data_IF_189188054093
#
_entry.id   IF_189188054093
#
_cell.length_a   1.000
_cell.length_b   1.000
_cell.length_c   1.000
_cell.angle_alpha   90.00
_cell.angle_beta   90.00
_cell.angle_gamma   90.00
#
_symmetry.space_group_name_H-M   'P 1'
#
loop_
_entity.id
_entity.type
_entity.pdbx_description
1 polymer ?
#
# COMPACT_ATOMS: atom_id res chain seq x y z
N UNK A 1 46.29 -1.12 -26.13
CA UNK A 1 44.88 -2.11 -25.98
C UNK A 1 44.94 -2.19 -24.51
N UNK A 2 44.62 -1.28 -23.76
CA UNK A 2 42.88 -1.82 -23.32
C UNK A 2 42.54 -3.73 -22.89
N UNK A 3 41.77 -3.85 -21.81
CA UNK A 3 41.06 -2.88 -20.96
C UNK A 3 41.27 -3.60 -19.47
N UNK A 4 41.00 -3.46 -18.20
CA UNK A 4 40.27 -2.77 -17.55
C UNK A 4 39.75 -4.29 -16.80
N UNK A 5 39.07 -4.88 -15.68
CA UNK A 5 39.44 -4.12 -14.51
C UNK A 5 39.11 -5.50 -13.53
N UNK A 6 40.35 -5.56 -12.33
CA UNK A 6 39.85 -4.76 -11.23
C UNK A 6 38.38 -4.67 -10.71
N UNK A 7 38.07 -4.81 -9.91
CA UNK A 7 38.53 -4.95 -8.49
C UNK A 7 37.18 -5.89 -7.65
N UNK A 8 37.50 -6.59 -6.52
CA UNK A 8 36.65 -6.48 -5.73
C UNK A 8 35.88 -5.64 -5.24
N UNK A 9 34.85 -5.74 -5.39
CA UNK A 9 33.25 -4.76 -4.50
C UNK A 9 33.28 -5.86 -3.78
N UNK A 10 32.92 -5.69 -2.33
CA UNK A 10 32.53 -6.19 -1.33
C UNK A 10 30.69 -5.83 -1.37
N UNK A 11 30.69 -7.04 -1.16
CA UNK A 11 29.03 -7.17 -1.07
C UNK A 11 28.75 -6.41 0.66
N UNK A 12 28.99 -4.89 0.58
CA UNK A 12 28.29 -3.70 1.80
C UNK A 12 27.23 -4.27 2.28
N UNK A 13 27.41 -5.04 2.95
CA UNK A 13 25.84 -4.44 3.74
C UNK A 13 26.16 -3.61 4.80
N UNK A 14 25.23 -3.19 4.36
CA UNK A 14 24.99 -0.97 4.71
C UNK A 14 23.85 -1.68 5.63
N UNK A 15 24.72 -2.17 7.04
CA UNK A 15 23.42 -1.88 8.35
C UNK A 15 23.79 -0.32 8.82
N UNK A 16 23.01 0.41 8.21
CA UNK A 16 22.36 1.64 9.30
C UNK A 16 22.01 1.15 10.60
N UNK A 17 22.52 1.23 11.68
CA UNK A 17 21.77 1.40 12.98
C UNK A 17 21.64 2.73 12.99
N UNK A 18 20.53 3.22 12.63
CA UNK A 18 19.49 4.96 13.38
C UNK A 18 18.53 3.87 14.01
N UNK A 19 18.39 4.34 15.29
CA UNK A 19 17.68 3.79 16.33
C UNK A 19 16.04 3.85 15.93
N UNK A 20 15.68 2.74 16.59
CA UNK A 20 14.56 2.04 16.60
C UNK A 20 13.43 2.49 15.77
N UNK A 21 13.52 1.59 14.70
CA UNK A 21 12.33 1.13 13.98
C UNK A 21 12.62 -0.01 13.07
N UNK A 22 11.96 -0.77 13.21
CA UNK A 22 12.44 -2.04 12.06
C UNK A 22 11.61 -1.65 10.79
N UNK A 23 12.63 -1.71 9.91
CA UNK A 23 12.18 -2.19 8.10
C UNK A 23 12.59 -3.35 7.99
N UNK A 24 12.04 -4.37 8.02
CA UNK A 24 12.15 -5.68 7.72
C UNK A 24 12.20 -5.37 5.46
N UNK A 25 13.08 -5.69 5.20
CA UNK A 25 12.99 -5.60 3.48
C UNK A 25 12.60 -6.86 3.31
N UNK A 26 11.38 -7.30 3.48
CA UNK A 26 11.03 -8.96 3.05
C UNK A 26 11.31 -8.65 1.65
N UNK A 27 11.92 -9.42 0.18
CA UNK A 27 11.39 -10.22 -0.63
C UNK A 27 10.51 -9.68 -1.54
N UNK A 28 10.66 -8.62 -2.13
CA UNK A 28 9.25 -8.25 -2.70
C UNK A 28 10.20 -8.58 -4.51
N UNK A 29 10.50 -9.49 -4.80
CA UNK A 29 10.53 -10.11 -6.33
C UNK A 29 9.96 -11.33 -6.53
N UNK A 30 8.54 -12.28 -6.26
CA UNK A 30 8.31 -13.09 -6.53
C UNK A 30 6.87 -12.65 -6.21
N UNK A 31 5.86 -12.52 -7.27
CA UNK A 31 4.72 -13.29 -8.11
C UNK A 31 4.00 -11.93 -8.12
N UNK A 32 4.05 -11.31 -9.37
CA UNK A 32 3.10 -10.62 -10.33
C UNK A 32 1.42 -11.17 -10.28
N UNK A 33 1.00 -11.74 -8.93
CA UNK A 33 -0.54 -12.03 -9.13
C UNK A 33 -0.99 -11.29 -7.99
N UNK A 34 -1.33 -9.87 -8.02
CA UNK A 34 -2.29 -9.62 -7.18
C UNK A 34 -2.98 -10.46 -6.73
N UNK A 35 -3.22 -10.80 -5.34
CA UNK A 35 -3.91 -11.60 -4.46
C UNK A 35 -5.60 -11.73 -5.06
N UNK A 36 -6.18 -12.05 -4.48
CA UNK A 36 -7.91 -11.67 -5.17
C UNK A 36 -8.27 -10.51 -4.19
N UNK A 37 -8.81 -9.86 -4.87
CA UNK A 37 -9.19 -8.52 -4.57
C UNK A 37 -9.83 -8.56 -3.38
N UNK A 38 -10.06 -7.33 -2.53
CA UNK A 38 -11.06 -7.46 -1.40
C UNK A 38 -12.70 -7.64 -1.41
N UNK A 39 -12.86 -7.65 -2.37
CA UNK A 39 -14.82 -7.80 -2.57
C UNK A 39 -14.33 -9.19 -2.67
N UNK A 40 -13.69 -10.35 -4.03
CA UNK A 40 -13.45 -11.29 -4.13
C UNK A 40 -13.08 -12.02 -2.58
N UNK A 41 -11.54 -11.85 -1.63
CA UNK A 41 -12.07 -12.36 -0.55
C UNK A 41 -13.41 -12.48 0.48
N UNK A 42 -13.84 -11.44 0.45
CA UNK A 42 -14.95 -11.26 1.20
C UNK A 42 -16.03 -12.29 0.71
N UNK A 43 -16.34 -12.40 -0.96
CA UNK A 43 -17.13 -13.16 -1.66
C UNK A 43 -16.46 -14.79 -1.45
N UNK A 44 -14.99 -15.32 -1.14
CA UNK A 44 -14.95 -16.31 -0.82
C UNK A 44 -15.48 -16.91 0.70
N UNK A 45 -15.07 -15.71 1.47
CA UNK A 45 -15.99 -16.05 2.73
C UNK A 45 -17.35 -16.21 2.80
N UNK A 46 -18.25 -16.02 2.07
CA UNK A 46 -19.38 -16.91 1.92
C UNK A 46 -19.47 -17.51 1.58
N UNK A 47 -18.95 -18.09 0.26
CA UNK A 47 -18.89 -19.54 -0.23
C UNK A 47 -18.13 -20.71 0.10
N UNK A 48 -17.57 -20.58 1.44
CA UNK A 48 -16.62 -21.24 2.40
C UNK A 48 -17.44 -21.36 3.26
N UNK A 49 -18.94 -20.40 3.39
CA UNK A 49 -19.74 -20.60 4.89
C UNK A 49 -19.14 -20.04 5.66
N UNK A 50 -18.03 -19.26 6.37
CA UNK A 50 -17.60 -18.51 7.43
C UNK A 50 -18.23 -17.13 7.54
N UNK A 51 -18.76 -16.44 6.71
CA UNK A 51 -19.68 -15.50 7.24
C UNK A 51 -21.39 -16.01 6.35
N UNK A 52 -22.18 -15.17 6.97
CA UNK A 52 -23.70 -15.60 6.68
C UNK A 52 -23.71 -13.82 5.50
N UNK A 53 -25.09 -14.38 4.80
CA UNK A 53 -25.31 -13.32 3.82
C UNK A 53 -25.90 -11.74 4.56
N UNK A 54 -26.04 -12.09 5.95
CA UNK A 54 -25.64 -10.10 5.95
C UNK A 54 -24.54 -9.75 6.44
N UNK A 55 -23.64 -10.27 6.72
CA UNK A 55 -22.60 -10.23 7.06
C UNK A 55 -21.47 -9.80 5.62
N UNK A 56 -21.78 -10.53 4.85
CA UNK A 56 -21.43 -10.32 3.30
C UNK A 56 -21.63 -8.85 2.82
N UNK A 57 -23.27 -8.69 2.98
CA UNK A 57 -23.85 -7.30 2.51
C UNK A 57 -22.98 -6.22 3.59
N UNK A 58 -22.78 -6.30 4.74
CA UNK A 58 -22.33 -5.24 5.71
C UNK A 58 -20.67 -4.99 5.41
N UNK A 59 -19.98 -5.91 5.14
CA UNK A 59 -18.91 -5.79 4.16
C UNK A 59 -18.82 -5.48 3.24
N UNK A 60 -19.51 -5.95 1.87
CA UNK A 60 -19.49 -5.16 0.71
C UNK A 60 -19.90 -3.68 0.71
N UNK A 61 -21.01 -3.35 1.53
CA UNK A 61 -21.59 -1.83 1.81
C UNK A 61 -20.24 -0.65 1.93
N UNK A 62 -19.37 -1.30 2.21
CA UNK A 62 -18.15 -0.62 3.11
C UNK A 62 -17.10 -0.69 1.53
N UNK A 63 -17.20 -1.97 1.41
CA UNK A 63 -16.22 -1.66 0.07
C UNK A 63 -16.58 -1.31 -1.14
N UNK A 64 -17.81 -1.84 -1.49
CA UNK A 64 -18.24 -0.79 -2.67
C UNK A 64 -19.09 0.34 -2.26
N UNK A 65 -18.54 1.19 -0.96
CA UNK A 65 -18.61 2.42 -0.94
C UNK A 65 -17.71 3.07 -2.02
N UNK A 66 -18.56 3.89 -3.27
CA UNK A 66 -18.17 4.32 -4.47
C UNK A 66 -17.14 5.34 -4.04
N UNK A 67 -17.48 6.28 -3.04
CA UNK A 67 -16.13 7.24 -2.07
C UNK A 67 -14.64 6.35 -1.87
N UNK A 68 -14.74 5.53 -1.09
CA UNK A 68 -13.49 4.79 -0.35
C UNK A 68 -13.03 3.80 -1.87
N UNK A 69 -13.59 3.13 -2.81
CA UNK A 69 -13.23 2.16 -3.92
C UNK A 69 -12.68 4.01 -4.88
N UNK A 70 -13.24 4.94 -5.21
CA UNK A 70 -12.59 5.93 -5.93
C UNK A 70 -11.17 6.65 -5.08
N UNK A 71 -10.81 6.66 -4.34
CA UNK A 71 -10.05 6.76 -3.47
C UNK A 71 -8.69 5.72 -3.56
N UNK A 72 -9.35 4.16 -3.41
CA UNK A 72 -8.00 3.54 -3.06
C UNK A 72 -7.36 3.04 -4.57
N UNK A 73 -8.45 3.36 -6.00
CA UNK A 73 -8.23 3.29 -7.28
C UNK A 73 -7.34 4.55 -7.52
N UNK A 74 -7.65 5.70 -7.31
CA UNK A 74 -6.70 6.82 -7.17
C UNK A 74 -4.85 6.37 -6.55
N UNK A 75 -4.69 5.64 -5.57
CA UNK A 75 -4.10 5.55 -4.73
C UNK A 75 -2.96 4.41 -5.20
N UNK A 76 -3.73 3.22 -5.18
CA UNK A 76 -3.27 1.65 -5.78
C UNK A 76 -2.21 2.08 -7.44
N UNK A 77 -2.42 3.01 -8.25
CA UNK A 77 -1.42 3.19 -9.14
C UNK A 77 -0.39 3.98 -9.00
N UNK A 78 -0.31 4.28 -7.09
CA UNK A 78 1.12 4.94 -6.58
C UNK A 78 2.19 3.99 -6.15
N UNK A 79 3.12 3.75 -6.93
CA UNK A 79 4.17 2.79 -6.78
C UNK A 79 4.94 2.68 -5.15
N UNK A 80 4.52 1.14 -4.57
CA UNK A 80 4.65 1.72 -3.26
C UNK A 80 3.46 1.49 -2.30
N UNK A 81 2.35 1.81 -2.96
CA UNK A 81 0.89 2.19 -2.41
C UNK A 81 0.25 0.39 -2.68
N UNK A 82 0.34 -0.33 -1.68
CA UNK A 82 -0.58 -1.26 -2.28
C UNK A 82 -1.82 -1.65 -1.68
N UNK A 83 -2.81 -2.29 -1.95
CA UNK A 83 -4.31 -2.44 -1.42
C UNK A 83 -4.34 -2.34 0.44
N UNK A 84 -3.53 -2.57 1.27
CA UNK A 84 -4.05 -2.41 2.39
C UNK A 84 -3.22 -0.87 2.41
N UNK A 85 -2.23 -0.34 2.26
CA UNK A 85 -2.47 1.32 2.52
C UNK A 85 -3.24 2.17 1.57
N UNK A 86 -3.71 1.66 0.40
CA UNK A 86 -4.87 2.54 -0.48
C UNK A 86 -6.68 2.35 0.60
N UNK A 87 -6.35 0.94 1.40
CA UNK A 87 -7.55 1.27 2.31
C UNK A 87 -7.51 1.91 3.20
N UNK A 88 -6.54 1.85 4.34
CA UNK A 88 -6.02 3.00 5.18
C UNK A 88 -6.22 4.04 4.54
N UNK A 89 -5.37 4.62 3.63
CA UNK A 89 -5.74 6.02 3.02
C UNK A 89 -7.59 6.19 2.52
N UNK A 90 -8.09 5.50 2.39
CA UNK A 90 -9.47 5.67 1.85
C UNK A 90 -10.64 6.01 3.75
N UNK A 91 -9.91 5.35 4.58
CA UNK A 91 -10.29 5.09 5.78
C UNK A 91 -9.95 6.38 6.81
N UNK A 92 -8.66 6.96 6.23
CA UNK A 92 -8.62 8.14 6.90
C UNK A 92 -8.90 9.20 6.44
N UNK A 93 -8.73 9.75 4.82
CA UNK A 93 -9.69 10.17 3.90
C UNK A 93 -11.20 10.30 4.03
N UNK A 94 -11.83 11.32 4.02
CA UNK A 94 -13.26 11.20 3.96
C UNK A 94 -13.81 11.58 2.67
N UNK A 95 -12.75 12.27 1.80
CA UNK A 95 -13.08 12.43 0.46
C UNK A 95 -12.03 12.94 -0.51
N UNK A 96 -12.08 12.35 -1.74
CA UNK A 96 -11.24 12.61 -2.53
C UNK A 96 -10.30 14.10 -2.77
N UNK A 97 -11.47 15.09 -2.41
CA UNK A 97 -10.86 16.52 -2.09
C UNK A 97 -9.62 16.64 -0.85
N UNK A 98 -10.18 15.78 0.45
CA UNK A 98 -9.27 15.64 1.34
C UNK A 98 -7.98 15.13 1.28
N UNK A 99 -7.86 14.14 0.20
CA UNK A 99 -7.07 13.32 0.20
C UNK A 99 -6.08 14.68 -1.11
N UNK A 100 -6.35 15.27 -1.67
CA UNK A 100 -5.51 16.26 -2.65
C UNK A 100 -5.37 17.32 -1.47
N UNK A 101 -6.18 17.94 -0.61
CA UNK A 101 -5.95 18.89 0.14
C UNK A 101 -5.06 18.23 1.14
N UNK A 102 -4.74 17.05 1.62
CA UNK A 102 -4.03 16.67 2.54
C UNK A 102 -2.45 17.21 2.19
N UNK A 103 -1.49 17.29 3.27
CA UNK A 103 -0.26 17.98 3.60
C UNK A 103 0.60 16.61 3.84
N UNK A 104 2.06 16.33 4.01
CA UNK A 104 2.75 15.50 4.12
C UNK A 104 3.09 15.20 5.32
N UNK A 105 2.50 15.63 6.70
CA UNK A 105 2.03 15.56 8.12
C UNK A 105 0.65 14.98 8.03
N UNK A 106 -0.65 15.32 7.17
CA UNK A 106 -1.59 14.03 7.20
C UNK A 106 -1.86 12.95 6.55
N UNK A 107 -0.66 12.79 5.29
CA UNK A 107 -0.89 11.66 5.03
C UNK A 107 0.23 10.57 6.11
N UNK A 108 0.98 11.52 6.26
CA UNK A 108 2.28 10.22 7.59
C UNK A 108 1.26 9.85 8.65
N UNK A 109 -0.15 10.50 9.22
CA UNK A 109 -0.77 9.51 9.71
C UNK A 109 -1.43 8.17 10.00
N UNK A 110 -1.31 7.88 8.42
CA UNK A 110 -1.53 6.38 7.80
C UNK A 110 -0.06 5.19 8.40
N UNK A 111 -0.59 4.59 9.12
CA UNK A 111 0.47 3.77 9.40
C UNK A 111 1.15 2.96 8.46
N UNK A 112 2.66 3.14 8.06
CA UNK A 112 3.34 2.52 6.81
C UNK A 112 3.62 3.81 6.09
N UNK A 113 3.01 4.76 5.63
CA UNK A 113 3.58 5.83 5.27
C UNK A 113 4.27 6.47 6.00
N UNK A 114 5.74 7.11 4.94
CA UNK A 114 6.83 7.77 5.48
C UNK A 114 7.17 8.96 4.27
N UNK A 115 7.67 9.69 4.45
CA UNK A 115 7.99 10.67 4.19
C UNK A 115 8.37 10.93 2.57
N UNK A 116 9.21 9.45 1.99
CA UNK A 116 9.25 9.08 0.30
C UNK A 116 7.97 8.45 -0.13
N UNK A 117 7.22 8.18 0.24
CA UNK A 117 5.72 7.63 0.40
C UNK A 117 4.54 8.70 0.03
N UNK A 118 4.77 9.70 1.27
CA UNK A 118 3.64 10.76 1.40
C UNK A 118 4.37 12.09 0.31
N UNK A 119 5.55 12.20 -0.05
CA UNK A 119 6.32 12.79 -1.22
C UNK A 119 5.59 12.40 -2.49
N UNK A 120 5.47 10.99 -2.65
CA UNK A 120 5.13 10.55 -4.11
C UNK A 120 3.57 10.30 -4.24
N UNK A 121 2.87 10.56 -3.20
CA UNK A 121 1.68 10.59 -3.40
C UNK A 121 1.05 11.71 -3.96
N UNK A 122 2.03 12.86 -2.76
CA UNK A 122 1.94 14.39 -3.17
C UNK A 122 2.19 14.69 -4.70
N UNK A 123 3.03 13.84 -5.42
CA UNK A 123 3.43 13.94 -6.81
C UNK A 123 2.75 13.49 -8.05
N UNK A 124 2.15 12.39 -7.51
CA UNK A 124 1.43 11.53 -8.62
C UNK A 124 -0.54 11.68 -8.24
N UNK A 125 -0.55 12.68 -7.09
CA UNK A 125 -2.21 13.12 -7.31
C UNK A 125 -2.49 14.54 -7.37
#
# INVERSE_FOLDING_TARGET
MTDIGALLVGLSALVFVVGRSYVVVSDWLESDDPGPSPVEEVHQAYLDGEIDETELERRLGILVDDRASTIRDMCDDVDGIGDELSRELADEFDTVADLHAADCEDLQRVDGIGDKKAEKLLDEL
#
